data_IF_034585651804
#
_entry.id   IF_034585651804
#
_cell.length_a   1.000
_cell.length_b   1.000
_cell.length_c   1.000
_cell.angle_alpha   90.00
_cell.angle_beta   90.00
_cell.angle_gamma   90.00
#
_symmetry.space_group_name_H-M   'P 1'
#
loop_
_entity.id
_entity.type
_entity.pdbx_description
1 polymer ?
#
# COMPACT_ATOMS: atom_id res chain seq x y z
N UNK A 1 25.36 -3.18 -0.72
CA UNK A 1 24.62 -4.70 -0.96
C UNK A 1 23.23 -4.91 0.03
N UNK A 2 23.16 -5.08 1.05
CA UNK A 2 22.12 -5.40 2.06
C UNK A 2 20.74 -4.30 1.59
N UNK A 3 21.33 -2.87 1.85
CA UNK A 3 20.44 -1.84 0.91
C UNK A 3 19.32 -2.25 -0.38
N UNK A 4 19.90 -2.88 -0.74
CA UNK A 4 19.66 -2.58 -2.24
C UNK A 4 18.86 -4.12 -2.65
N UNK A 5 18.67 -5.00 -1.09
CA UNK A 5 18.15 -5.81 -0.69
C UNK A 5 16.74 -5.91 -0.05
N UNK A 6 17.04 -4.96 0.50
CA UNK A 6 15.65 -4.31 1.41
C UNK A 6 14.73 -3.93 0.11
N UNK A 7 15.26 -2.88 -0.66
CA UNK A 7 14.56 -2.05 -1.37
C UNK A 7 13.59 -3.21 -2.66
N UNK A 8 14.31 -3.99 -2.71
CA UNK A 8 13.75 -5.07 -3.63
C UNK A 8 12.31 -5.81 -2.68
N UNK A 9 12.60 -5.99 -1.76
CA UNK A 9 11.59 -6.60 -0.82
C UNK A 9 10.19 -5.42 -0.51
N UNK A 10 10.73 -3.81 -0.37
CA UNK A 10 10.07 -3.20 -0.08
C UNK A 10 9.86 -1.86 -0.71
N UNK A 11 9.20 -2.13 -2.20
CA UNK A 11 9.14 -1.01 -3.44
C UNK A 11 8.55 -0.01 -2.91
N UNK A 12 9.03 1.46 -3.09
CA UNK A 12 9.11 2.40 -2.71
C UNK A 12 8.73 3.39 -4.42
N UNK A 13 8.40 4.55 -4.49
CA UNK A 13 8.25 5.35 -5.66
C UNK A 13 9.80 6.23 -5.18
N UNK A 14 10.53 5.98 -6.43
CA UNK A 14 11.38 6.68 -6.35
C UNK A 14 11.18 8.81 -6.54
N UNK A 15 10.24 8.92 -6.78
CA UNK A 15 9.82 10.56 -6.60
C UNK A 15 9.43 10.94 -5.33
N UNK A 16 8.74 9.89 -3.91
CA UNK A 16 8.16 10.30 -3.13
C UNK A 16 8.64 9.59 -2.03
N UNK A 17 9.34 8.35 -2.14
CA UNK A 17 9.71 7.63 -0.82
C UNK A 17 7.94 7.05 -0.80
N UNK A 18 7.39 7.32 -1.43
CA UNK A 18 5.75 6.38 -0.58
C UNK A 18 5.71 4.90 -0.92
N UNK A 19 4.75 3.81 -0.38
CA UNK A 19 4.37 2.45 -0.96
C UNK A 19 4.46 2.56 -2.40
N UNK A 20 4.71 1.73 -2.99
CA UNK A 20 4.47 0.89 -4.17
C UNK A 20 3.20 -0.25 -3.43
N UNK A 21 1.90 -0.51 -3.73
CA UNK A 21 1.05 -1.02 -3.22
C UNK A 21 0.15 -1.25 -4.94
N UNK A 22 -0.09 -3.09 -4.65
CA UNK A 22 -1.62 -3.47 -5.37
C UNK A 22 -2.72 -2.65 -5.14
N UNK A 23 -3.59 -3.19 -6.12
CA UNK A 23 -5.80 -2.63 -5.40
C UNK A 23 -5.89 -2.81 -4.61
N UNK A 24 -5.50 -4.28 -4.07
CA UNK A 24 -5.73 -4.14 -2.43
C UNK A 24 -4.92 -4.22 -1.21
N UNK A 25 -4.31 -3.04 -1.59
CA UNK A 25 -3.05 -2.04 -0.63
C UNK A 25 -1.64 -2.92 -0.35
N UNK A 26 -1.41 -4.13 -0.55
CA UNK A 26 -0.34 -4.78 -0.34
C UNK A 26 0.66 -4.40 -0.45
N UNK A 27 1.35 -3.96 0.51
CA UNK A 27 2.89 -3.79 0.11
C UNK A 27 4.15 -4.67 0.38
N UNK A 28 5.32 -4.78 -0.63
CA UNK A 28 5.69 -5.57 -0.75
C UNK A 28 5.76 -7.05 -1.17
N UNK A 29 7.12 -7.21 -1.62
CA UNK A 29 6.78 -8.72 -2.38
C UNK A 29 6.64 -10.09 -2.20
N UNK A 30 6.07 -9.89 -0.91
CA UNK A 30 4.90 -10.92 -0.35
C UNK A 30 3.51 -10.95 0.22
N UNK A 31 4.11 -10.07 0.31
CA UNK A 31 2.09 -8.83 -0.08
C UNK A 31 1.51 -9.02 1.24
N UNK A 32 2.28 -8.98 2.68
CA UNK A 32 2.18 -9.57 3.85
C UNK A 32 1.94 -8.34 4.48
N UNK A 33 2.40 -7.02 4.14
CA UNK A 33 2.07 -6.15 5.02
C UNK A 33 0.83 -5.23 4.31
N UNK A 34 0.06 -4.35 5.03
CA UNK A 34 -0.90 -3.89 4.09
C UNK A 34 -0.75 -2.31 4.47
N UNK A 35 -1.10 -1.17 3.53
CA UNK A 35 -1.04 -0.11 4.13
C UNK A 35 -2.25 0.66 3.71
N UNK A 36 -2.16 2.06 4.66
CA UNK A 36 -3.32 2.82 4.99
C UNK A 36 -3.35 4.21 4.99
N UNK A 37 -3.95 5.01 5.20
CA UNK A 37 -3.41 6.61 5.05
C UNK A 37 -2.56 7.42 4.18
N UNK A 38 -1.70 8.09 4.30
CA UNK A 38 -0.71 8.67 3.64
C UNK A 38 -0.41 7.30 2.94
N UNK A 39 -0.03 6.55 3.60
CA UNK A 39 1.51 5.42 3.43
C UNK A 39 0.11 4.60 1.68
N UNK A 40 -0.83 4.81 1.43
CA UNK A 40 -1.33 3.99 0.43
C UNK A 40 -2.07 5.43 -0.67
N UNK A 41 -1.56 6.47 -0.05
CA UNK A 41 -2.04 7.86 -1.20
C UNK A 41 -1.85 7.54 -2.53
N UNK A 42 -1.08 6.68 -2.61
CA UNK A 42 -0.62 6.64 -4.47
C UNK A 42 -1.79 6.33 -5.14
N UNK A 43 -2.13 5.24 -4.62
CA UNK A 43 -3.41 3.61 -4.80
C UNK A 43 -4.85 4.26 -4.32
N UNK A 44 -5.29 4.87 -3.04
CA UNK A 44 -5.87 5.20 -2.87
C UNK A 44 -6.72 7.01 -2.91
N UNK A 45 -5.48 7.73 -3.58
CA UNK A 45 -5.97 9.11 -4.02
C UNK A 45 -5.73 9.88 -2.67
N UNK A 46 -5.92 11.65 -3.08
CA UNK A 46 -6.21 11.99 -2.37
C UNK A 46 -6.87 12.17 -0.87
N UNK A 47 -8.09 11.78 -0.94
CA UNK A 47 -8.83 10.89 0.26
C UNK A 47 -7.86 10.44 1.50
N UNK A 48 -7.12 9.38 0.81
CA UNK A 48 -6.51 8.89 2.21
C UNK A 48 -5.96 9.23 3.44
N UNK A 49 -6.10 10.70 3.27
CA UNK A 49 -5.34 11.13 4.93
C UNK A 49 -7.05 11.42 5.70
N UNK A 50 -8.04 11.02 5.59
CA UNK A 50 -9.61 11.11 6.10
C UNK A 50 -10.18 9.78 6.24
N UNK A 51 -11.10 10.25 6.93
CA UNK A 51 -12.47 9.20 7.51
C UNK A 51 -12.90 8.33 6.29
N UNK A 52 -13.12 8.99 4.81
CA UNK A 52 -13.83 8.25 3.99
C UNK A 52 -12.74 7.52 3.31
N UNK A 53 -10.87 7.79 3.12
CA UNK A 53 -9.83 7.44 2.37
C UNK A 53 -9.59 6.11 3.38
N UNK A 54 -9.56 6.14 4.88
CA UNK A 54 -9.46 4.93 5.84
C UNK A 54 -10.71 3.51 5.80
N UNK A 55 -12.27 4.77 5.27
CA UNK A 55 -13.25 3.09 4.68
C UNK A 55 -12.60 2.52 3.34
N UNK A 56 -12.03 3.59 2.78
CA UNK A 56 -11.99 2.95 1.71
C UNK A 56 -10.96 1.53 1.48
N UNK A 57 -9.81 2.40 2.14
CA UNK A 57 -8.68 1.40 2.31
C UNK A 57 -8.98 -0.04 3.35
N UNK A 58 -9.60 0.30 4.11
CA UNK A 58 -10.58 -1.17 4.68
C UNK A 58 -11.35 -2.08 3.95
N UNK A 59 -12.31 -1.22 2.86
CA UNK A 59 -12.59 -2.07 2.18
C UNK A 59 -11.97 -3.00 1.10
N UNK A 60 -10.55 -2.33 0.35
CA UNK A 60 -9.74 -3.26 -0.47
C UNK A 60 -8.79 -3.99 0.19
N UNK A 61 -8.94 -3.85 1.55
CA UNK A 61 -7.73 -4.83 2.44
C UNK A 61 -8.71 -6.17 2.78
N UNK A 62 -10.04 -6.39 3.18
CA UNK A 62 -11.17 -7.37 3.22
C UNK A 62 -10.96 -7.66 1.82
N UNK A 63 -11.23 -7.32 0.56
CA UNK A 63 -11.68 -7.87 -0.71
C UNK A 63 -10.29 -8.62 -0.49
N UNK A 64 -9.08 -8.53 -0.27
CA UNK A 64 -7.96 -9.41 -0.11
C UNK A 64 -7.81 -11.01 0.59
N UNK A 65 -8.90 -11.06 1.33
CA UNK A 65 -9.12 -12.11 1.71
C UNK A 65 -10.55 -12.70 1.62
N UNK A 66 -11.29 -12.18 0.97
CA UNK A 66 -12.59 -12.74 0.89
C UNK A 66 -12.91 -13.34 -0.83
N UNK A 67 -12.23 -12.85 -1.82
CA UNK A 67 -11.58 -13.16 -2.89
C UNK A 67 -13.47 -12.83 -3.76
N UNK A 68 -13.74 -11.76 -3.75
CA UNK A 68 -14.37 -11.26 -5.09
C UNK A 68 -14.19 -11.24 -6.98
#
# INVERSE_FOLDING_TARGET
>A
MLMEELSKELPTSEYCGFPIVDKNLRWGRNGRIFVSGALAELEVGPSARNIAGARLAAERIVEAFTGS
#
